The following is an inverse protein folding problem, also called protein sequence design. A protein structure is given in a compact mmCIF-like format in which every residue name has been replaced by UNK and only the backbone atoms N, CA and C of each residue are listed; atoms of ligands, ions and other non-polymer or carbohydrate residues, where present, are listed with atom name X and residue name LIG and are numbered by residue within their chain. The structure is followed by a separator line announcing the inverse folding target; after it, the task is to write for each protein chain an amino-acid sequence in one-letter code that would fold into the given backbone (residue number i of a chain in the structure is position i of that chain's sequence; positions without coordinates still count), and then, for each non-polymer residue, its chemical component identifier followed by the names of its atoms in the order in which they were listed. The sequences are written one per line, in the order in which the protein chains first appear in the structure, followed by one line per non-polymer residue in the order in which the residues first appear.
data_IF_891716706319
#
_entry.id   IF_891716706319
#
_cell.length_a   1.000
_cell.length_b   1.000
_cell.length_c   1.000
_cell.angle_alpha   90.00
_cell.angle_beta   90.00
_cell.angle_gamma   90.00
#
_symmetry.space_group_name_H-M   'P 1'
#
loop_
_entity.id
_entity.type
_entity.pdbx_description
1 polymer ?
#
# COMPACT_ATOMS: atom_id res chain seq x y z
N UNK A 1 -0.84 19.19 -5.40
CA UNK A 1 0.03 19.02 -4.03
C UNK A 1 -0.77 18.66 -3.01
N UNK A 2 -0.81 17.21 -3.00
CA UNK A 2 -1.22 16.65 -2.06
C UNK A 2 0.05 15.05 -2.02
N UNK A 3 1.26 15.27 -0.99
CA UNK A 3 2.23 15.48 -1.48
C UNK A 3 2.33 13.77 -0.94
N UNK A 4 2.75 12.80 -2.00
CA UNK A 4 3.52 11.38 -2.28
C UNK A 4 4.44 11.28 -1.60
N UNK A 5 4.18 11.62 -0.05
CA UNK A 5 5.42 10.96 1.00
C UNK A 5 5.65 9.39 0.86
N UNK A 6 6.69 9.48 -0.05
CA UNK A 6 7.37 8.42 -0.37
C UNK A 6 7.85 7.85 1.33
N UNK A 7 7.32 7.26 2.21
CA UNK A 7 8.27 6.50 3.35
C UNK A 7 9.01 6.27 3.36
N UNK A 8 10.49 6.32 4.34
CA UNK A 8 11.76 5.79 3.55
C UNK A 8 11.99 4.54 4.06
N UNK A 9 12.12 3.79 3.31
CA UNK A 9 12.69 2.57 3.10
C UNK A 9 12.75 2.18 5.23
N UNK A 10 12.18 1.19 5.31
CA UNK A 10 12.27 0.85 7.02
C UNK A 10 13.39 -0.49 6.55
N UNK A 11 14.37 -0.19 6.12
CA UNK A 11 15.72 -1.49 6.22
C UNK A 11 15.77 -1.95 7.57
N UNK A 12 15.01 -2.58 7.88
CA UNK A 12 15.18 -3.90 8.64
C UNK A 12 15.85 -5.19 8.60
N UNK A 13 16.93 -5.26 8.69
CA UNK A 13 18.19 -6.21 9.17
C UNK A 13 16.66 -7.75 9.14
N UNK A 14 16.99 -8.64 8.08
CA UNK A 14 16.89 -10.22 8.44
C UNK A 14 15.13 -10.95 9.57
N UNK A 15 14.62 -10.09 9.23
CA UNK A 15 13.64 -10.87 9.74
C UNK A 15 12.24 -11.24 8.78
N UNK A 16 11.79 -12.88 9.28
CA UNK A 16 11.55 -13.76 8.33
C UNK A 16 9.88 -12.98 8.32
N UNK A 17 9.53 -12.15 7.75
CA UNK A 17 8.39 -11.42 7.54
C UNK A 17 8.67 -11.56 6.10
N UNK A 18 7.11 -11.40 5.72
CA UNK A 18 6.75 -11.03 4.01
C UNK A 18 7.56 -10.29 3.37
N UNK A 19 8.44 -10.03 2.13
CA UNK A 19 9.14 -9.84 1.57
C UNK A 19 7.83 -8.80 0.68
N UNK A 20 6.81 -9.32 0.64
CA UNK A 20 5.50 -8.50 -0.56
C UNK A 20 4.92 -8.17 0.70
N UNK A 21 4.30 -6.58 0.40
CA UNK A 21 3.84 -5.88 1.49
C UNK A 21 3.51 -4.53 0.29
N UNK A 22 2.47 -3.51 1.19
CA UNK A 22 2.78 -1.63 0.46
C UNK A 22 1.80 -1.05 1.86
N UNK A 23 2.30 0.10 1.96
CA UNK A 23 1.97 0.72 2.72
C UNK A 23 1.14 2.29 2.24
N UNK A 24 -0.07 2.21 2.48
CA UNK A 24 -0.62 3.19 1.38
C UNK A 24 -1.49 4.39 2.47
N UNK A 25 -1.28 5.98 2.51
CA UNK A 25 -2.02 7.08 3.32
C UNK A 25 -3.71 6.22 3.16
N UNK A 26 -4.21 6.55 3.69
CA UNK A 26 -5.80 6.05 3.70
C UNK A 26 -6.44 7.55 3.57
N UNK A 27 -6.74 7.55 2.41
CA UNK A 27 -7.58 8.81 1.67
C UNK A 27 -8.96 9.34 2.00
N UNK A 28 -9.33 10.43 2.24
CA UNK A 28 -11.32 10.53 2.66
C UNK A 28 -12.22 9.50 2.24
N UNK A 29 -11.99 9.51 0.65
CA UNK A 29 -12.70 8.35 -0.15
C UNK A 29 -12.55 6.43 0.12
N UNK A 30 -11.22 6.12 1.11
CA UNK A 30 -10.72 5.27 1.40
C UNK A 30 -11.70 4.52 2.75
N UNK A 31 -12.03 5.51 3.70
CA UNK A 31 -12.56 5.62 4.37
C UNK A 31 -14.29 5.83 4.90
N UNK A 32 -14.85 6.46 3.60
CA UNK A 32 -15.95 6.76 3.46
C UNK A 32 -17.23 5.57 3.12
N UNK A 33 -18.36 5.60 3.94
CA UNK A 33 -19.03 4.43 3.96
C UNK A 33 -19.60 3.75 2.35
N UNK A 34 -19.91 4.94 1.65
CA UNK A 34 -19.98 4.87 0.26
C UNK A 34 -18.81 4.76 -0.97
N UNK A 35 -17.90 4.84 -0.25
CA UNK A 35 -16.33 4.95 -1.05
C UNK A 35 -15.88 3.27 -0.91
N UNK A 36 -14.78 3.18 -1.43
CA UNK A 36 -13.85 1.50 -1.79
C UNK A 36 -12.51 1.88 -1.31
N UNK A 37 -12.26 1.04 -0.77
CA UNK A 37 -10.50 1.11 -0.62
C UNK A 37 -9.39 1.10 -1.86
N UNK A 38 -8.74 2.18 -2.13
CA UNK A 38 -8.05 1.99 -3.39
C UNK A 38 -6.66 1.18 -3.34
N UNK A 39 -6.45 0.37 -4.31
CA UNK A 39 -4.77 -0.22 -4.42
C UNK A 39 -4.19 0.45 -5.57
N UNK A 40 -2.86 0.55 -5.27
CA UNK A 40 -1.98 1.25 -6.69
C UNK A 40 -1.48 -0.14 -7.18
N UNK A 41 -1.47 0.34 -8.55
CA UNK A 41 -1.55 -0.90 -9.76
C UNK A 41 -0.58 -2.29 -8.88
N UNK A 42 0.94 -1.06 -8.79
CA UNK A 42 1.51 -2.23 -8.84
C UNK A 42 1.83 -3.04 -7.88
N UNK A 43 1.03 -2.55 -6.17
CA UNK A 43 0.89 -2.95 -5.39
C UNK A 43 0.05 -4.31 -5.37
N UNK A 44 -1.31 -4.31 -6.35
CA UNK A 44 -1.93 -5.52 -6.69
C UNK A 44 -1.68 -6.24 -7.87
N UNK A 45 -0.56 -6.20 -8.57
CA UNK A 45 -0.37 -7.02 -9.69
C UNK A 45 1.01 -7.89 -8.92
N UNK A 46 1.62 -7.52 -7.87
CA UNK A 46 3.01 -8.15 -7.07
C UNK A 46 2.10 -8.89 -5.72
N UNK A 47 1.07 -8.76 -5.06
CA UNK A 47 0.40 -8.91 -4.07
C UNK A 47 -0.86 -9.77 -3.88
N UNK A 48 -1.55 -9.65 -5.15
CA UNK A 48 -2.85 -10.24 -5.02
C UNK A 48 -2.65 -11.26 -5.99
N UNK A 49 -3.78 -12.58 -5.92
CA UNK A 49 -3.87 -13.35 -7.45
C UNK A 49 -3.96 -12.51 -8.57
N UNK A 50 -3.05 -13.01 -9.74
CA UNK A 50 -4.05 -12.69 -10.98
C UNK A 50 -5.61 -12.66 -10.96
N UNK A 51 -6.02 -11.42 -11.54
CA UNK A 51 -7.78 -11.76 -11.81
C UNK A 51 -7.96 -12.31 -12.94
#
# INVERSE_FOLDING_TARGET
EMDVFSSPQSESKHSKQPSDYFCKTLTASDTSTHGGFSVPRRAAENLFPPL
#
